data_IF_730502836153
#
_entry.id   IF_730502836153
#
_cell.length_a   1.000
_cell.length_b   1.000
_cell.length_c   1.000
_cell.angle_alpha   90.00
_cell.angle_beta   90.00
_cell.angle_gamma   90.00
#
_symmetry.space_group_name_H-M   'P 1'
#
loop_
_entity.id
_entity.type
_entity.pdbx_description
1 polymer ?
#
# COMPACT_ATOMS: atom_id res chain seq x y z
N UNK A 1 -8.18 16.57 33.08
CA UNK A 1 -7.22 17.14 32.13
C UNK A 1 -7.92 18.33 31.83
N UNK A 2 -6.83 19.42 32.19
CA UNK A 2 -7.40 21.07 31.07
C UNK A 2 -7.31 21.17 30.23
N UNK A 3 -8.18 21.43 29.48
CA UNK A 3 -7.87 21.96 28.10
C UNK A 3 -7.24 22.72 27.46
N UNK A 4 -6.27 23.16 28.22
CA UNK A 4 -4.85 23.82 28.01
C UNK A 4 -3.65 22.93 27.93
N UNK A 5 -3.82 22.09 27.65
CA UNK A 5 -2.45 21.07 27.41
C UNK A 5 -2.09 20.78 26.07
N UNK A 6 -2.73 21.25 25.01
CA UNK A 6 -3.10 20.87 23.53
C UNK A 6 -2.93 22.69 23.39
N UNK A 7 -1.55 22.65 22.57
CA UNK A 7 -0.56 23.25 21.44
C UNK A 7 0.15 23.91 21.84
N UNK A 8 1.82 23.46 21.60
CA UNK A 8 2.79 24.25 20.69
C UNK A 8 3.60 23.33 20.03
N UNK A 9 2.56 22.76 18.69
CA UNK A 9 3.97 22.13 17.68
C UNK A 9 4.46 23.67 16.75
N UNK A 10 5.61 23.21 17.06
CA UNK A 10 6.40 24.26 16.32
C UNK A 10 6.01 23.76 15.06
N UNK A 11 6.43 25.58 14.29
CA UNK A 11 5.88 25.21 12.78
C UNK A 11 7.47 24.51 11.80
N UNK A 12 8.46 24.78 12.52
CA UNK A 12 9.40 23.58 11.82
C UNK A 12 8.99 21.96 11.91
N UNK A 13 8.11 21.81 13.05
CA UNK A 13 8.02 20.36 13.37
C UNK A 13 6.82 20.07 11.70
N UNK A 14 5.79 20.81 11.58
CA UNK A 14 4.42 20.87 10.89
C UNK A 14 5.55 20.95 9.19
N UNK A 15 6.32 22.13 9.35
CA UNK A 15 6.71 21.56 7.67
C UNK A 15 7.35 19.82 7.43
N UNK A 16 8.15 19.84 8.35
CA UNK A 16 9.02 18.59 8.33
C UNK A 16 7.53 17.78 7.82
N UNK A 17 6.72 17.51 8.24
CA UNK A 17 5.49 16.54 7.98
C UNK A 17 4.89 16.53 6.33
N UNK A 18 4.97 18.03 6.60
CA UNK A 18 4.29 18.26 4.53
C UNK A 18 4.79 18.18 3.82
N UNK A 19 6.30 17.58 3.85
CA UNK A 19 7.30 17.41 2.84
C UNK A 19 7.19 16.23 2.19
N UNK A 20 6.23 15.35 2.21
CA UNK A 20 5.47 14.42 1.59
C UNK A 20 5.28 14.37 0.82
N UNK A 21 6.17 14.77 -0.38
CA UNK A 21 5.95 14.40 -2.05
C UNK A 21 6.85 14.50 -2.92
N UNK A 22 8.33 14.94 -2.77
CA UNK A 22 9.69 15.10 -3.60
C UNK A 22 10.46 14.36 -3.18
N UNK A 23 11.45 13.55 -4.05
CA UNK A 23 12.35 12.85 -3.26
C UNK A 23 12.94 13.66 -2.63
N UNK A 24 13.02 13.63 -1.22
CA UNK A 24 14.53 14.50 -0.53
C UNK A 24 15.44 14.39 -0.99
N UNK A 25 16.23 15.14 -1.02
CA UNK A 25 17.89 14.82 -1.65
C UNK A 25 18.10 14.74 -0.06
N UNK A 26 19.21 13.78 -0.08
CA UNK A 26 20.11 13.26 1.01
C UNK A 26 20.28 13.82 2.05
N UNK A 27 20.59 15.79 1.72
CA UNK A 27 20.42 16.85 2.29
C UNK A 27 18.94 17.21 2.99
N UNK A 28 18.20 16.97 2.54
CA UNK A 28 16.97 17.29 2.88
C UNK A 28 16.45 16.58 4.48
N UNK A 29 16.67 15.19 4.27
CA UNK A 29 16.69 13.80 4.77
C UNK A 29 17.21 14.37 6.02
N UNK A 30 18.60 14.58 6.31
CA UNK A 30 19.29 14.50 6.65
C UNK A 30 19.15 15.94 7.66
N UNK A 31 18.91 16.96 7.21
CA UNK A 31 18.25 18.09 7.80
C UNK A 31 17.11 17.69 8.97
N UNK A 32 16.06 17.24 8.26
CA UNK A 32 14.89 16.35 8.74
C UNK A 32 15.24 15.87 10.04
N UNK A 33 16.19 14.58 9.91
CA UNK A 33 16.52 14.29 10.89
C UNK A 33 17.03 14.63 12.39
N UNK A 34 18.13 15.88 11.48
CA UNK A 34 18.74 16.57 12.87
C UNK A 34 17.55 17.51 13.45
N UNK A 35 16.81 17.90 12.96
CA UNK A 35 15.52 18.48 13.72
C UNK A 35 14.57 17.76 14.50
N UNK A 36 14.49 16.92 13.81
CA UNK A 36 13.89 15.62 14.99
C UNK A 36 14.65 15.42 15.80
N UNK A 37 15.90 15.15 16.07
CA UNK A 37 16.71 14.48 16.96
C UNK A 37 17.65 16.06 17.98
N UNK A 38 16.75 17.35 17.57
CA UNK A 38 16.94 18.16 18.26
C UNK A 38 15.78 18.94 19.38
N UNK A 39 14.66 18.25 18.75
CA UNK A 39 13.50 18.15 19.29
C UNK A 39 13.60 18.09 20.66
N UNK A 40 14.02 18.19 22.31
CA UNK A 40 13.91 17.78 22.89
C UNK A 40 12.50 17.29 23.32
N UNK A 41 12.01 16.28 23.23
CA UNK A 41 10.50 15.97 23.62
C UNK A 41 10.55 15.73 25.03
N UNK A 42 9.13 16.23 25.14
CA UNK A 42 8.68 16.28 26.53
C UNK A 42 8.69 14.95 26.98
N UNK A 43 9.37 15.08 28.50
CA UNK A 43 9.86 13.72 29.32
C UNK A 43 8.60 12.86 29.29
N UNK A 44 8.78 11.86 28.93
CA UNK A 44 7.56 10.50 28.44
C UNK A 44 7.03 10.48 30.15
N UNK A 45 5.89 10.90 29.71
CA UNK A 45 4.99 10.69 31.06
C UNK A 45 4.93 9.13 31.37
N UNK A 46 5.73 9.16 32.83
CA UNK A 46 5.97 7.76 33.53
C UNK A 46 4.42 7.99 34.30
N UNK A 47 3.49 8.57 34.28
CA UNK A 47 2.47 9.01 34.87
C UNK A 47 1.48 8.11 33.99
N UNK A 48 1.55 6.48 33.93
CA UNK A 48 0.61 5.59 33.94
C UNK A 48 0.42 5.70 35.03
N UNK A 49 -1.36 5.82 35.71
CA UNK A 49 -1.67 6.15 36.29
C UNK A 49 -1.79 4.74 37.31
N UNK A 50 -0.85 4.23 38.33
CA UNK A 50 -0.21 3.30 39.25
C UNK A 50 -2.23 2.87 39.60
N UNK A 51 -3.00 2.21 39.64
CA UNK A 51 -3.74 1.10 40.08
C UNK A 51 -5.22 1.63 39.17
N UNK A 52 -5.44 2.74 38.30
CA UNK A 52 -6.10 2.30 37.42
C UNK A 52 -5.64 1.09 36.49
N UNK A 53 -6.82 -0.44 36.30
CA UNK A 53 -6.91 -1.35 35.54
C UNK A 53 -7.18 -0.47 34.02
N UNK A 54 -6.55 -0.29 33.31
CA UNK A 54 -7.28 0.36 31.69
C UNK A 54 -8.13 -1.23 31.59
N UNK A 55 -9.09 -0.11 31.28
CA UNK A 55 -10.65 -0.93 30.66
C UNK A 55 -10.91 -2.19 31.45
N UNK A 56 -11.61 -1.91 32.94
CA UNK A 56 -12.43 -2.76 33.87
C UNK A 56 -13.44 -3.65 32.88
N UNK A 57 -13.07 -4.99 33.20
CA UNK A 57 -14.05 -5.81 32.34
C UNK A 57 -13.07 -6.64 31.26
N UNK A 58 -11.93 -6.22 30.52
CA UNK A 58 -11.16 -6.91 29.57
C UNK A 58 -11.16 -8.31 30.10
N UNK A 59 -10.83 -8.66 31.41
CA UNK A 59 -10.15 -9.38 32.27
C UNK A 59 -11.68 -10.90 32.50
N UNK A 60 -12.66 -10.00 32.75
CA UNK A 60 -13.43 -10.56 32.87
C UNK A 60 -14.14 -11.66 32.47
N UNK A 61 -14.06 -11.88 30.98
CA UNK A 61 -14.69 -13.08 30.13
C UNK A 61 -13.10 -13.33 29.15
N UNK A 62 -13.30 -14.97 29.03
CA UNK A 62 -12.28 -15.15 27.86
C UNK A 62 -12.68 -14.76 26.61
N UNK A 63 -11.29 -14.26 26.45
CA UNK A 63 -11.80 -13.67 24.28
C UNK A 63 -11.97 -14.59 23.97
N UNK A 64 -12.91 -14.83 23.02
CA UNK A 64 -13.34 -15.79 22.06
C UNK A 64 -13.68 -15.01 21.05
N UNK A 65 -13.35 -15.72 19.21
CA UNK A 65 -14.20 -15.21 18.37
C UNK A 65 -15.66 -15.85 18.51
N UNK A 66 -16.13 -14.52 17.45
CA UNK A 66 -17.47 -14.54 17.43
C UNK A 66 -17.90 -15.66 16.99
N UNK A 67 -18.84 -16.22 17.03
CA UNK A 67 -19.36 -18.02 16.92
C UNK A 67 -19.51 -17.93 15.39
N UNK A 68 -19.81 -16.64 14.54
CA UNK A 68 -19.32 -17.30 12.65
C UNK A 68 -17.94 -17.38 12.08
N UNK A 69 -17.28 -16.89 12.94
CA UNK A 69 -15.90 -17.02 12.96
C UNK A 69 -15.45 -18.41 13.52
N UNK A 70 -15.76 -18.51 14.66
CA UNK A 70 -15.47 -20.46 14.89
C UNK A 70 -15.86 -20.85 14.02
N UNK A 71 -17.25 -21.11 13.29
CA UNK A 71 -17.76 -22.17 12.14
C UNK A 71 -16.50 -21.95 11.02
N UNK A 72 -16.36 -20.57 10.15
CA UNK A 72 -15.50 -20.68 9.64
C UNK A 72 -13.51 -20.94 9.53
N UNK A 73 -13.63 -21.34 10.99
CA UNK A 73 -11.96 -21.29 11.74
C UNK A 73 -11.41 -22.68 10.84
N UNK A 74 -12.11 -23.52 10.57
CA UNK A 74 -11.63 -25.16 9.94
C UNK A 74 -10.85 -24.80 8.48
N UNK A 75 -11.25 -23.61 7.29
CA UNK A 75 -10.92 -22.90 6.33
C UNK A 75 -10.04 -22.22 6.27
N UNK A 76 -8.73 -22.03 6.13
CA UNK A 76 -8.02 -20.42 6.28
C UNK A 76 -8.42 -19.52 5.13
N UNK A 77 -9.02 -19.85 4.45
CA UNK A 77 -9.67 -19.48 2.99
C UNK A 77 -10.87 -18.87 3.30
N UNK A 78 -11.84 -19.32 4.47
CA UNK A 78 -13.12 -18.82 4.42
C UNK A 78 -12.86 -17.82 5.87
N UNK A 79 -12.21 -17.98 6.58
CA UNK A 79 -11.56 -16.95 7.58
C UNK A 79 -11.31 -15.78 6.77
N UNK A 80 -10.21 -15.61 5.59
CA UNK A 80 -9.69 -14.49 5.38
C UNK A 80 -10.70 -14.26 4.22
N UNK A 81 -11.79 -14.77 3.75
CA UNK A 81 -12.90 -14.05 3.21
C UNK A 81 -14.13 -13.70 4.10
N UNK A 82 -14.42 -13.77 5.24
CA UNK A 82 -14.91 -13.24 6.41
C UNK A 82 -13.99 -12.15 6.56
N UNK A 83 -12.99 -11.83 6.77
CA UNK A 83 -11.90 -10.07 6.71
C UNK A 83 -12.56 -9.37 5.43
N UNK A 84 -12.29 -9.65 4.48
CA UNK A 84 -12.39 -9.35 3.42
C UNK A 84 -13.82 -9.52 2.44
N UNK A 85 -15.03 -9.35 2.85
CA UNK A 85 -16.08 -9.58 2.48
C UNK A 85 -16.52 -8.94 0.40
N UNK A 86 -17.13 -9.92 -0.02
CA UNK A 86 -17.27 -9.67 -1.39
C UNK A 86 -17.65 -7.88 -1.75
N UNK A 87 -18.06 -7.32 -1.08
CA UNK A 87 -18.46 -6.39 -1.23
C UNK A 87 -17.24 -4.56 -1.23
N UNK A 88 -16.19 -5.30 -0.52
CA UNK A 88 -14.64 -4.58 0.07
C UNK A 88 -14.08 -5.29 -1.25
N UNK A 89 -13.95 -6.33 -1.90
CA UNK A 89 -13.02 -6.50 -2.66
C UNK A 89 -13.66 -6.00 -4.06
N UNK A 90 -15.30 -5.91 -4.29
CA UNK A 90 -15.47 -5.32 -5.56
C UNK A 90 -15.49 -3.72 -5.64
N UNK A 91 -15.69 -3.02 -4.56
CA UNK A 91 -14.71 -1.63 -4.08
C UNK A 91 -13.87 -1.41 -4.14
N UNK A 92 -12.81 -2.29 -4.08
CA UNK A 92 -10.89 -2.12 -4.35
C UNK A 92 -10.81 -2.18 -5.73
N UNK A 93 -11.51 -3.18 -6.51
CA UNK A 93 -11.34 -3.04 -7.74
C UNK A 93 -11.70 -2.10 -8.47
N UNK A 94 -12.99 -1.29 -8.36
CA UNK A 94 -13.55 -0.05 -8.91
C UNK A 94 -13.03 0.39 -8.88
N UNK A 95 -12.48 1.07 -6.97
CA UNK A 95 -11.26 2.50 -7.22
C UNK A 95 -10.16 2.27 -7.69
N UNK A 96 -9.04 0.75 -7.76
CA UNK A 96 -8.06 1.16 -8.46
C UNK A 96 -8.57 0.96 -9.84
N UNK A 97 -9.48 0.56 -10.61
CA UNK A 97 -9.34 0.85 -11.80
C UNK A 97 -9.84 2.34 -12.44
N UNK A 98 -10.51 3.01 -11.52
CA UNK A 98 -10.44 4.13 -11.56
C UNK A 98 -9.49 5.20 -11.53
N UNK A 99 -8.77 4.81 -10.76
CA UNK A 99 -7.27 5.31 -10.62
C UNK A 99 -6.47 4.82 -11.31
N UNK A 100 -6.40 3.83 -11.81
CA UNK A 100 -5.76 3.87 -13.41
C UNK A 100 -6.11 4.35 -14.41
N UNK A 101 -7.21 4.58 -14.68
CA UNK A 101 -7.76 5.47 -15.96
C UNK A 101 -7.05 7.02 -15.65
N UNK A 102 -7.43 7.38 -14.25
CA UNK A 102 -7.04 8.63 -13.98
C UNK A 102 -5.38 9.14 -14.06
N UNK A 103 -4.92 8.25 -14.12
CA UNK A 103 -3.52 8.51 -14.07
C UNK A 103 -2.46 8.23 -15.63
N UNK A 104 -3.59 7.92 -16.20
CA UNK A 104 -3.35 7.24 -17.73
C UNK A 104 -2.35 8.55 -18.72
N UNK A 105 -3.05 9.58 -18.71
CA UNK A 105 -2.32 10.78 -19.38
C UNK A 105 -1.16 11.39 -19.09
N UNK A 106 -0.79 11.16 -17.16
CA UNK A 106 0.24 11.64 -16.96
C UNK A 106 1.47 10.17 -17.26
N UNK A 107 0.94 8.83 -17.21
CA UNK A 107 1.86 7.71 -17.49
C UNK A 107 2.35 7.78 -19.12
N UNK A 108 1.30 8.38 -19.51
CA UNK A 108 1.75 8.55 -21.31
C UNK A 108 2.66 9.57 -21.41
N UNK A 109 2.74 10.83 -20.82
CA UNK A 109 3.55 11.90 -20.80
C UNK A 109 5.13 11.26 -20.30
N UNK A 110 4.77 10.72 -18.93
CA UNK A 110 6.36 10.03 -18.55
C UNK A 110 6.66 8.66 -19.30
N UNK A 111 6.01 8.27 -20.28
CA UNK A 111 6.90 7.19 -20.91
C UNK A 111 6.75 8.08 -22.22
N UNK A 112 6.29 9.12 -22.78
CA UNK A 112 7.30 9.76 -24.10
C UNK A 112 8.71 10.59 -23.23
N UNK A 113 8.52 11.19 -22.26
CA UNK A 113 9.93 11.90 -21.76
C UNK A 113 11.13 11.06 -21.31
N UNK A 114 10.75 9.04 -21.29
CA UNK A 114 11.47 8.28 -21.18
C UNK A 114 12.00 7.82 -22.56
N UNK A 115 11.18 8.07 -23.31
CA UNK A 115 11.47 7.94 -24.94
C UNK A 115 12.99 8.90 -25.52
N UNK A 116 12.60 9.89 -24.76
CA UNK A 116 13.44 11.16 -25.59
C UNK A 116 14.76 10.62 -24.85
N UNK A 117 15.26 10.16 -23.70
CA UNK A 117 16.44 10.17 -22.92
C UNK A 117 17.10 8.60 -23.29
N UNK A 118 16.34 7.97 -23.89
CA UNK A 118 16.78 6.55 -24.55
C UNK A 118 17.74 6.60 -26.44
N UNK A 119 18.53 6.10 -26.18
CA UNK A 119 19.04 6.04 -27.60
C UNK A 119 18.65 4.85 -28.24
N UNK A 120 17.66 4.59 -28.79
CA UNK A 120 16.92 3.21 -29.11
C UNK A 120 16.68 3.58 -30.21
N UNK A 121 17.01 2.39 -31.07
CA UNK A 121 16.76 2.15 -32.84
C UNK A 121 15.21 1.64 -33.21
N UNK A 122 14.37 2.11 -31.72
CA UNK A 122 12.67 1.82 -31.85
C UNK A 122 12.12 2.98 -32.48
N UNK A 123 11.26 2.69 -33.22
CA UNK A 123 10.42 4.20 -33.66
C UNK A 123 9.83 4.78 -32.71
N UNK A 124 9.88 6.24 -32.31
CA UNK A 124 9.43 6.92 -31.54
C UNK A 124 8.04 7.22 -31.82
N UNK A 125 7.10 6.75 -30.69
CA UNK A 125 5.45 6.31 -30.36
C UNK A 125 5.25 8.02 -29.90
N UNK A 126 4.09 7.99 -30.53
CA UNK A 126 3.32 9.64 -30.02
C UNK A 126 2.81 9.38 -28.90
N UNK A 127 2.01 10.26 -28.37
CA UNK A 127 1.81 10.42 -27.08
C UNK A 127 0.04 9.85 -27.27
N UNK A 128 -0.02 10.05 -28.66
CA UNK A 128 -1.63 9.31 -28.51
C UNK A 128 -1.35 8.03 -28.76
N UNK A 129 -0.51 7.32 -29.58
CA UNK A 129 -0.10 5.79 -30.17
C UNK A 129 0.01 5.30 -28.57
N UNK A 130 0.51 6.26 -27.49
CA UNK A 130 0.85 5.47 -26.05
C UNK A 130 -0.45 5.38 -25.41
N UNK A 131 -1.47 6.68 -25.35
CA UNK A 131 -2.27 6.90 -24.60
C UNK A 131 -3.16 5.29 -25.26
N UNK A 132 -3.16 5.77 -26.59
CA UNK A 132 -4.29 4.58 -27.16
C UNK A 132 -3.88 3.34 -26.94
N UNK A 133 -2.91 2.75 -26.40
CA UNK A 133 -2.45 1.77 -26.08
C UNK A 133 -3.07 1.24 -24.71
N UNK A 134 -2.43 2.25 -23.58
CA UNK A 134 -2.35 2.11 -22.11
C UNK A 134 -3.96 2.02 -22.02
N UNK A 135 -5.00 2.73 -22.82
CA UNK A 135 -6.56 2.49 -22.72
C UNK A 135 -7.23 0.87 -23.37
N UNK A 136 -6.64 0.57 -23.98
CA UNK A 136 -6.58 -0.65 -24.72
C UNK A 136 -6.15 -1.99 -24.08
N UNK A 137 -5.57 -1.64 -22.57
CA UNK A 137 -5.36 -2.64 -21.85
C UNK A 137 -6.71 -2.75 -20.70
N UNK A 138 -6.53 -3.88 -20.44
CA UNK A 138 -7.62 -4.59 -19.65
C UNK A 138 -7.76 -4.11 -18.54
N UNK A 139 -9.25 -3.91 -18.30
CA UNK A 139 -9.20 -3.89 -16.51
C UNK A 139 -9.39 -4.75 -15.73
N UNK A 140 -8.49 -4.27 -14.28
CA UNK A 140 -8.75 -5.29 -13.29
C UNK A 140 -9.77 -6.03 -13.22
N UNK A 141 -9.64 -7.31 -13.17
CA UNK A 141 -10.76 -8.04 -12.50
C UNK A 141 -10.96 -8.40 -11.21
N UNK A 142 -11.85 -8.46 -10.62
CA UNK A 142 -11.71 -8.77 -8.96
C UNK A 142 -10.92 -10.49 -7.96
N UNK A 143 -11.00 -11.04 -9.20
CA UNK A 143 -10.21 -12.35 -8.93
C UNK A 143 -8.69 -12.39 -9.60
N UNK A 144 -8.40 -11.22 -10.13
CA UNK A 144 -6.94 -10.93 -10.40
C UNK A 144 -6.24 -9.79 -9.17
N UNK A 145 -7.00 -8.98 -8.28
CA UNK A 145 -6.32 -8.24 -7.10
C UNK A 145 -6.29 -9.63 -6.07
N UNK A 146 -7.60 -10.52 -6.16
CA UNK A 146 -7.46 -11.06 -4.79
C UNK A 146 -5.71 -12.12 -5.15
N UNK A 147 -5.95 -12.94 -6.35
CA UNK A 147 -4.18 -13.18 -6.69
C UNK A 147 -3.22 -12.47 -6.76
N UNK A 148 -3.21 -11.32 -6.61
CA UNK A 148 -2.05 -10.32 -5.89
C UNK A 148 -1.85 -10.21 -4.37
N UNK A 149 -3.07 -10.16 -3.89
CA UNK A 149 -3.40 -10.05 -2.26
C UNK A 149 -2.42 -11.43 -2.18
N UNK A 150 -3.26 -12.83 -2.61
CA UNK A 150 -2.87 -14.21 -2.26
C UNK A 150 -0.79 -14.02 -2.88
N UNK A 151 -1.13 -13.56 -3.73
CA UNK A 151 0.99 -13.45 -4.07
C UNK A 151 1.86 -13.03 -3.27
N UNK A 152 1.07 -11.89 -2.38
CA UNK A 152 1.95 -11.00 -1.60
C UNK A 152 1.73 -11.85 -0.06
N UNK A 153 0.32 -12.91 0.57
CA UNK A 153 0.48 -13.53 1.09
C UNK A 153 1.66 -14.69 1.13
N UNK A 154 1.86 -15.27 -0.11
CA UNK A 154 2.79 -16.09 -0.55
C UNK A 154 4.43 -15.31 -0.30
N UNK A 155 4.57 -14.41 -0.67
CA UNK A 155 5.66 -13.50 -0.01
C UNK A 155 5.74 -13.64 1.10
N UNK A 156 4.85 -12.71 2.10
CA UNK A 156 5.26 -13.39 3.33
C UNK A 156 6.00 -14.74 3.99
N UNK A 157 4.98 -15.61 3.58
CA UNK A 157 5.38 -17.32 4.51
C UNK A 157 7.22 -17.32 3.17
N UNK A 158 7.08 -17.11 2.26
CA UNK A 158 8.30 -17.41 1.66
C UNK A 158 9.20 -15.84 1.28
N UNK A 159 10.15 -15.73 2.35
CA UNK A 159 10.53 -13.71 1.99
C UNK A 159 11.86 -14.17 0.96
N UNK A 160 12.24 -14.26 -0.57
CA UNK A 160 13.12 -13.98 -0.98
C UNK A 160 13.60 -12.83 -0.69
N UNK A 161 15.57 -13.21 -0.93
CA UNK A 161 16.68 -12.42 -0.08
C UNK A 161 16.62 -11.63 -0.35
N UNK A 162 16.20 -11.30 -2.17
CA UNK A 162 16.17 -9.98 -2.67
C UNK A 162 15.27 -9.43 -3.42
N UNK A 163 14.91 -9.48 -4.13
CA UNK A 163 13.18 -8.56 -4.52
C UNK A 163 12.09 -9.38 -5.28
N UNK A 164 10.94 -8.66 -5.00
CA UNK A 164 9.58 -9.49 -5.16
C UNK A 164 9.54 -9.46 -6.36
N UNK A 165 10.13 -9.09 -7.53
CA UNK A 165 10.00 -9.70 -9.01
C UNK A 165 10.73 -11.21 -9.23
N UNK A 166 11.73 -11.11 -8.46
CA UNK A 166 12.60 -12.65 -8.58
C UNK A 166 11.79 -14.05 -8.41
N UNK A 167 10.73 -13.88 -7.65
CA UNK A 167 9.52 -15.12 -7.66
C UNK A 167 8.94 -15.47 -9.43
N UNK A 168 9.27 -14.54 -9.88
CA UNK A 168 9.14 -14.71 -11.68
C UNK A 168 10.11 -15.11 -12.20
N UNK A 169 11.67 -15.27 -11.23
CA UNK A 169 12.43 -16.15 -12.41
C UNK A 169 12.29 -16.90 -12.58
N UNK A 170 12.94 -17.71 -13.74
CA UNK A 170 12.78 -18.94 -14.04
C UNK A 170 14.37 -19.85 -14.12
N UNK A 171 15.02 -19.36 -13.54
CA UNK A 171 16.54 -19.75 -13.02
C UNK A 171 15.87 -20.26 -11.61
N UNK A 172 16.23 -21.34 -11.67
CA UNK A 172 16.23 -22.21 -10.17
C UNK A 172 17.29 -21.88 -9.17
N UNK A 173 17.16 -21.25 -8.14
CA UNK A 173 18.15 -20.77 -6.92
C UNK A 173 18.26 -21.78 -5.89
N UNK A 174 18.79 -22.44 -5.60
CA UNK A 174 18.95 -23.41 -4.47
C UNK A 174 17.57 -24.39 -4.34
N UNK A 175 17.30 -24.21 -3.26
CA UNK A 175 15.30 -24.74 -2.88
C UNK A 175 14.49 -24.14 -3.65
N UNK A 176 14.87 -23.27 -4.23
CA UNK A 176 13.65 -22.30 -4.39
C UNK A 176 12.73 -22.73 -6.18
N UNK A 177 11.64 -23.25 -6.33
CA UNK A 177 11.32 -23.53 -7.41
C UNK A 177 11.43 -22.68 -8.42
N UNK A 178 11.52 -22.82 -9.90
CA UNK A 178 11.30 -21.77 -10.81
C UNK A 178 10.22 -21.57 -11.14
N UNK A 179 9.66 -19.99 -11.40
CA UNK A 179 8.22 -19.53 -11.71
C UNK A 179 7.42 -19.93 -10.93
N UNK A 180 7.31 -19.82 -9.68
CA UNK A 180 6.49 -20.55 -9.21
C UNK A 180 5.08 -19.35 -8.92
N UNK A 181 5.63 -18.21 -9.16
CA UNK A 181 3.99 -16.86 -9.37
C UNK A 181 3.73 -16.79 -10.72
N UNK A 182 4.60 -16.67 -11.38
CA UNK A 182 4.45 -17.19 -13.40
C UNK A 182 2.78 -17.65 -13.06
N UNK A 183 2.87 -19.00 -12.71
CA UNK A 183 1.81 -20.07 -12.87
C UNK A 183 0.41 -19.09 -12.35
N UNK A 184 0.71 -18.27 -11.52
CA UNK A 184 -1.17 -17.55 -11.14
C UNK A 184 -1.07 -16.00 -11.54
N UNK A 185 -0.09 -15.14 -12.16
CA UNK A 185 0.15 -14.19 -12.78
C UNK A 185 1.17 -13.48 -13.10
N UNK A 186 1.19 -13.05 -14.33
CA UNK A 186 2.79 -12.66 -15.35
C UNK A 186 3.22 -11.09 -14.02
N UNK A 187 4.24 -11.29 -14.35
CA UNK A 187 5.01 -10.20 -13.59
C UNK A 187 4.70 -9.02 -13.75
N UNK A 188 4.43 -8.45 -14.80
CA UNK A 188 4.11 -7.26 -15.51
C UNK A 188 2.63 -7.07 -14.95
N UNK A 189 1.51 -7.81 -15.21
CA UNK A 189 0.28 -7.37 -14.35
C UNK A 189 0.41 -7.51 -13.04
N UNK A 190 0.66 -8.18 -12.44
CA UNK A 190 1.10 -8.26 -10.79
C UNK A 190 1.50 -6.30 -10.30
N UNK A 191 2.29 -6.05 -11.34
CA UNK A 191 3.05 -5.13 -11.06
C UNK A 191 2.06 -4.07 -11.75
N UNK A 192 1.68 -4.23 -12.19
CA UNK A 192 0.46 -3.10 -12.79
C UNK A 192 -0.72 -2.91 -11.85
N UNK A 193 -1.27 -4.16 -10.79
CA UNK A 193 -2.14 -3.99 -10.36
C UNK A 193 -1.52 -3.04 -8.83
N UNK A 194 -0.36 -3.46 -8.43
CA UNK A 194 0.23 -3.24 -7.48
C UNK A 194 0.52 -1.25 -7.36
N UNK A 195 1.16 -0.95 -8.18
CA UNK A 195 1.03 0.36 -8.97
C UNK A 195 -0.42 0.61 -8.88
N UNK A 196 -1.48 -0.11 -9.08
CA UNK A 196 -2.20 1.17 -9.51
C UNK A 196 -3.51 0.59 -8.29
N UNK A 197 -3.21 -0.18 -6.84
CA UNK A 197 -4.08 -0.54 -5.84
C UNK A 197 -4.61 0.73 -5.00
N UNK A 198 -6.08 1.12 -4.73
CA UNK A 198 -6.85 1.98 -4.64
C UNK A 198 -7.47 1.44 -3.73
N UNK A 199 -7.89 2.19 -2.49
CA UNK A 199 -8.94 1.36 -2.01
C UNK A 199 -10.20 2.64 -1.83
N UNK A 200 -10.18 3.99 -2.23
CA UNK A 200 -10.88 5.41 -2.31
C UNK A 200 -10.75 5.75 -3.40
N UNK A 201 -12.06 6.75 -3.30
CA UNK A 201 -11.82 7.58 -4.58
C UNK A 201 -11.10 8.83 -4.36
N UNK A 202 -9.54 9.12 -5.44
CA UNK A 202 -9.32 10.34 -4.94
C UNK A 202 -10.05 11.49 -5.37
N UNK A 203 -11.07 12.11 -6.11
CA UNK A 203 -12.04 12.66 -6.49
C UNK A 203 -13.30 12.73 -5.67
N UNK A 204 -13.45 12.04 -4.71
CA UNK A 204 -14.50 12.66 -4.02
C UNK A 204 -14.39 13.18 -2.49
N UNK A 205 -14.90 14.25 -2.66
CA UNK A 205 -15.11 15.41 -1.70
C UNK A 205 -14.43 14.50 -0.17
N UNK A 206 -13.46 15.10 0.64
CA UNK A 206 -12.53 14.64 1.71
C UNK A 206 -14.26 14.97 3.08
N UNK A 207 -14.90 14.06 3.26
CA UNK A 207 -15.56 13.98 4.38
C UNK A 207 -14.35 13.52 5.63
N UNK A 208 -13.69 14.65 6.20
CA UNK A 208 -13.12 15.08 7.26
C UNK A 208 -13.75 14.37 8.23
N UNK A 209 -13.25 13.14 8.72
CA UNK A 209 -14.61 12.56 9.84
C UNK A 209 -14.06 13.43 11.35
N UNK A 210 -15.19 13.66 11.66
CA UNK A 210 -14.98 14.90 12.70
C UNK A 210 -15.08 13.84 13.84
N UNK A 211 -13.76 13.25 14.88
CA UNK A 211 -13.59 12.57 15.95
C UNK A 211 -13.20 13.30 16.62
#
# INVERSE_FOLDING_TARGET
>A
MSEDDTVQLDEAFIASLLSGNNSLTKKEAEQRAAALRAKKWTSASSAFEDGVTPYPGLQMEEARPVAELRVLCHSPLLTFFYFMPKSLRVTITEETNEYNKQQLDQRAEAILAKQGIRVSGRPRKTLAQIRRRLKSSPLYETHKILHVVGLLIARMRCPQRRRFADHWSMTEDGAIPAGTFGRFMGRNRCQSILRDLHFVDNKATRTRDEL
#
